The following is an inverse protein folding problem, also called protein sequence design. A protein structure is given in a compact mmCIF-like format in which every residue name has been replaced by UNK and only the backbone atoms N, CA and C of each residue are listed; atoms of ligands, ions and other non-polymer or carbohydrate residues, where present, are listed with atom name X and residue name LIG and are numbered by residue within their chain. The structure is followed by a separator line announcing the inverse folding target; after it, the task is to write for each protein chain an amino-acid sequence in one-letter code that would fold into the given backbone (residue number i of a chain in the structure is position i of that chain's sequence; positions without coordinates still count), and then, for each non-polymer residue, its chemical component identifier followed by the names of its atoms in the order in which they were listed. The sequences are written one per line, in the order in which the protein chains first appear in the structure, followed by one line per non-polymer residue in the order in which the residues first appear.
data_IF_526505277437
#
_entry.id   IF_526505277437
#
_cell.length_a   1.000
_cell.length_b   1.000
_cell.length_c   1.000
_cell.angle_alpha   90.00
_cell.angle_beta   90.00
_cell.angle_gamma   90.00
#
_symmetry.space_group_name_H-M   'P 1'
#
loop_
_entity.id
_entity.type
_entity.pdbx_description
1 polymer ?
#
# COMPACT_ATOMS: atom_id res chain seq x y z
N UNK A 1 -10.46 -10.48 -10.33
CA UNK A 1 -9.53 -10.24 -10.42
C UNK A 1 -8.88 -8.96 -10.32
N UNK A 2 -8.41 -8.76 -9.69
CA UNK A 2 -7.30 -7.15 -9.14
C UNK A 2 -6.46 -7.31 -9.87
N UNK A 3 -6.10 -6.35 -10.46
CA UNK A 3 -4.54 -6.60 -10.74
C UNK A 3 -4.28 -5.30 -10.89
N UNK A 4 -2.57 -4.18 -10.12
CA UNK A 4 -2.20 -3.39 -9.98
C UNK A 4 -0.71 -3.34 -9.96
N UNK A 5 -0.17 -2.64 -10.94
CA UNK A 5 1.19 -2.33 -11.74
C UNK A 5 1.41 -1.20 -11.57
N UNK A 6 2.80 -0.73 -11.15
CA UNK A 6 3.39 0.72 -10.63
C UNK A 6 4.61 0.37 -10.72
N UNK A 7 5.34 1.21 -11.61
CA UNK A 7 6.99 1.44 -11.21
C UNK A 7 7.38 2.51 -10.03
N UNK A 8 6.16 3.38 -9.37
CA UNK A 8 6.51 4.14 -8.46
C UNK A 8 7.57 3.46 -7.39
N UNK A 9 8.12 3.77 -6.80
CA UNK A 9 9.13 3.12 -5.86
C UNK A 9 8.35 3.41 -4.32
N UNK A 10 7.70 4.74 -4.05
CA UNK A 10 6.59 4.84 -3.32
C UNK A 10 5.09 4.02 -3.09
N UNK A 11 5.51 3.30 -3.70
CA UNK A 11 3.92 2.29 -3.74
C UNK A 11 4.62 1.02 -3.33
N UNK A 12 5.71 0.28 -3.72
CA UNK A 12 6.26 -0.75 -2.98
C UNK A 12 6.12 -0.45 -1.76
N UNK A 13 6.43 -0.04 -0.43
CA UNK A 13 6.20 0.52 0.66
C UNK A 13 4.74 0.34 0.76
N UNK A 14 3.64 0.79 0.00
CA UNK A 14 2.13 0.47 0.89
C UNK A 14 2.09 -0.73 0.05
N UNK A 15 2.44 -1.37 -0.96
CA UNK A 15 1.99 -2.63 -0.87
C UNK A 15 2.64 -3.94 0.14
N UNK A 16 3.57 -3.26 0.47
CA UNK A 16 4.22 -4.15 1.80
C UNK A 16 3.50 -3.80 3.18
N UNK A 17 2.71 -2.82 2.97
CA UNK A 17 1.66 -2.48 4.33
C UNK A 17 0.62 -3.70 4.33
N UNK A 18 0.19 -3.46 2.76
CA UNK A 18 -0.88 -4.10 2.62
C UNK A 18 -0.73 -5.74 2.38
N UNK A 19 0.03 -6.31 2.47
CA UNK A 19 0.39 -7.49 2.63
C UNK A 19 0.33 -7.96 3.91
N UNK A 20 1.37 -6.72 4.93
CA UNK A 20 1.36 -6.96 6.36
C UNK A 20 -0.16 -7.10 7.23
N UNK A 21 -1.11 -6.46 6.77
CA UNK A 21 -2.75 -5.98 6.93
C UNK A 21 -2.87 -7.38 6.57
N UNK A 22 -3.00 -8.05 5.52
CA UNK A 22 -3.32 -9.74 5.10
C UNK A 22 -3.30 -10.22 6.08
N UNK A 23 -1.92 -10.40 5.90
CA UNK A 23 -1.12 -11.55 6.64
C UNK A 23 -1.63 -11.53 8.31
N UNK A 24 -1.49 -10.17 9.15
CA UNK A 24 -2.16 -10.36 10.09
C UNK A 24 -3.86 -10.91 10.67
N UNK A 25 -4.74 -10.51 9.48
CA UNK A 25 -5.74 -10.64 9.21
C UNK A 25 -6.04 -12.19 9.29
N UNK A 26 -5.17 -12.77 8.19
CA UNK A 26 -5.49 -13.91 8.46
C UNK A 26 -4.80 -15.09 9.75
N UNK A 27 -3.99 -14.09 10.09
CA UNK A 27 -3.26 -15.24 11.31
C UNK A 27 -4.06 -15.25 12.72
N UNK A 28 -5.11 -13.46 12.80
CA UNK A 28 -5.32 -13.27 14.14
C UNK A 28 -7.20 -13.29 14.09
N UNK A 29 -7.00 -13.19 12.64
CA UNK A 29 -9.00 -12.75 12.68
C UNK A 29 -9.27 -11.30 12.51
N UNK A 30 -10.55 -10.98 11.74
CA UNK A 30 -11.09 -10.38 11.52
C UNK A 30 -10.96 -8.76 13.08
N UNK A 31 -11.05 -9.57 13.72
CA UNK A 31 -11.10 -8.26 15.63
C UNK A 31 -9.74 -7.65 15.61
N UNK A 32 -8.29 -8.00 15.00
CA UNK A 32 -7.40 -6.91 15.21
C UNK A 32 -7.15 -5.94 14.85
N UNK A 33 -6.86 -5.45 15.80
CA UNK A 33 -6.41 -3.55 15.79
C UNK A 33 -5.38 -3.58 14.38
N UNK A 34 -5.59 -3.32 13.24
CA UNK A 34 -5.12 -2.95 12.45
C UNK A 34 -4.16 -1.40 12.71
N UNK A 35 -4.51 -0.72 13.52
CA UNK A 35 -3.56 0.48 14.36
C UNK A 35 -1.72 0.09 14.44
N UNK A 36 -2.16 -1.36 14.85
CA UNK A 36 -0.93 -1.96 15.56
C UNK A 36 0.28 -1.88 14.27
N UNK A 37 -0.23 -2.71 13.26
CA UNK A 37 0.56 -3.01 12.23
C UNK A 37 0.90 -2.10 11.36
N UNK A 38 0.01 -1.03 11.25
CA UNK A 38 0.16 -0.16 10.23
C UNK A 38 0.92 0.80 10.69
N UNK A 39 1.58 0.95 12.02
CA UNK A 39 2.81 1.64 12.91
C UNK A 39 2.08 3.53 12.06
N UNK A 40 2.85 4.31 12.82
CA UNK A 40 2.13 5.76 13.08
C UNK A 40 2.86 6.23 11.64
N UNK A 41 2.34 5.97 10.69
CA UNK A 41 3.39 6.36 9.33
C UNK A 41 2.52 7.87 9.18
N UNK A 42 3.84 8.89 8.61
CA UNK A 42 3.76 9.80 8.51
C UNK A 42 3.08 10.03 7.06
N UNK A 43 2.02 10.63 6.69
CA UNK A 43 1.06 11.09 5.63
C UNK A 43 2.37 12.24 4.93
N UNK A 44 3.58 12.23 4.64
CA UNK A 44 4.88 12.39 4.15
C UNK A 44 4.21 12.42 2.23
N UNK A 45 4.16 13.19 1.44
CA UNK A 45 4.79 13.72 0.18
C UNK A 45 3.38 13.52 -0.86
N UNK A 46 2.27 13.98 -1.08
CA UNK A 46 1.96 14.89 -2.79
C UNK A 46 1.53 13.74 -3.84
N UNK A 47 1.05 14.39 -4.15
CA UNK A 47 0.19 13.88 -5.82
C UNK A 47 1.34 13.85 -6.35
N UNK A 48 1.75 12.57 -6.76
CA UNK A 48 2.52 12.34 -8.31
C UNK A 48 1.53 12.85 -9.48
N UNK A 49 2.54 13.75 -9.80
CA UNK A 49 1.53 14.75 -11.01
C UNK A 49 1.14 13.20 -12.01
N UNK A 50 0.02 13.69 -12.71
CA UNK A 50 -0.75 13.02 -13.70
C UNK A 50 0.01 12.80 -14.80
N UNK A 51 0.52 12.37 -15.52
CA UNK A 51 1.45 12.10 -16.85
C UNK A 51 0.69 10.75 -16.97
N UNK A 52 -0.49 11.21 -18.20
CA UNK A 52 -0.99 10.23 -18.94
C UNK A 52 -0.34 9.85 -20.08
N UNK A 53 0.54 8.85 -20.62
CA UNK A 53 2.15 8.74 -21.17
C UNK A 53 1.28 8.81 -23.14
N UNK A 54 2.56 8.82 -23.71
CA UNK A 54 1.97 8.06 -24.76
C UNK A 54 3.42 7.22 -25.39
N UNK A 55 3.55 6.34 -26.41
CA UNK A 55 4.92 5.11 -26.89
C UNK A 55 5.40 6.87 -27.86
N UNK A 56 6.74 6.05 -28.04
CA UNK A 56 7.26 6.47 -29.00
C UNK A 56 8.15 4.92 -29.62
#
# INVERSE_FOLDING_TARGET
CLKYKTDQAQEAKKMEKLNNIFFTLMARGPEVDLSEVTGKEQTDAQPVKKGRGRKQ
#
